data_IF_436136024572
#
_entry.id   IF_436136024572
#
_cell.length_a   1.000
_cell.length_b   1.000
_cell.length_c   1.000
_cell.angle_alpha   90.00
_cell.angle_beta   90.00
_cell.angle_gamma   90.00
#
_symmetry.space_group_name_H-M   'P 1'
#
loop_
_entity.id
_entity.type
_entity.pdbx_description
1 polymer ?
#
# COMPACT_ATOMS: atom_id res chain seq x y z
N UNK A 1 -2.97 7.15 3.66
CA UNK A 1 -3.96 7.33 4.51
C UNK A 1 -3.72 6.94 5.68
N UNK A 2 -3.94 5.65 6.04
CA UNK A 2 -3.84 4.68 7.39
C UNK A 2 -2.23 5.24 7.83
N UNK A 3 -1.10 4.95 6.73
CA UNK A 3 -0.16 5.43 7.04
C UNK A 3 0.60 5.93 7.28
N UNK A 4 -0.02 7.28 6.72
CA UNK A 4 0.40 8.98 7.17
C UNK A 4 -0.24 9.37 8.42
N UNK A 5 -1.45 8.95 8.98
CA UNK A 5 -2.05 9.24 10.07
C UNK A 5 -1.27 9.02 11.36
N UNK A 6 -0.49 7.76 11.02
CA UNK A 6 0.04 7.37 12.47
C UNK A 6 1.43 7.93 12.31
N UNK A 7 2.30 8.40 11.35
CA UNK A 7 3.30 8.76 10.63
C UNK A 7 3.88 10.46 11.11
N UNK A 8 2.50 10.77 10.38
CA UNK A 8 2.67 12.19 10.32
C UNK A 8 2.23 13.02 11.36
N UNK A 9 1.55 12.13 12.19
CA UNK A 9 1.13 13.04 14.19
C UNK A 9 2.65 12.65 14.98
N UNK A 10 3.51 12.03 14.00
CA UNK A 10 4.63 11.11 14.82
C UNK A 10 4.44 10.70 16.11
N UNK A 11 3.38 9.97 16.38
CA UNK A 11 3.20 8.94 17.23
C UNK A 11 4.33 7.80 17.75
N UNK A 12 4.23 8.36 19.05
CA UNK A 12 5.19 7.08 19.59
C UNK A 12 4.78 5.84 20.06
N UNK A 13 3.90 5.54 20.53
CA UNK A 13 2.59 4.72 20.70
C UNK A 13 1.12 4.49 19.96
N UNK A 14 0.76 3.53 19.94
CA UNK A 14 -0.57 2.69 19.46
C UNK A 14 -1.42 2.22 20.73
N UNK A 15 -1.30 2.41 21.92
CA UNK A 15 -2.09 2.33 23.16
C UNK A 15 -2.91 3.63 23.51
N UNK A 16 -4.47 2.59 23.09
CA UNK A 16 -5.15 3.93 23.23
C UNK A 16 -5.34 4.24 21.80
N UNK A 17 -4.71 3.79 20.52
CA UNK A 17 -5.38 4.70 19.24
C UNK A 17 -6.13 4.06 18.75
N UNK A 18 -7.42 5.07 18.62
CA UNK A 18 -9.02 4.41 17.88
C UNK A 18 -8.74 3.78 16.98
N UNK A 19 -8.97 2.37 16.56
CA UNK A 19 -8.85 1.75 15.18
C UNK A 19 -9.43 1.67 14.73
N UNK A 20 -10.81 1.64 16.02
CA UNK A 20 -12.30 1.25 14.96
C UNK A 20 -12.72 2.72 14.23
N UNK A 21 -12.68 3.79 15.11
CA UNK A 21 -13.24 5.00 14.49
C UNK A 21 -12.61 5.32 13.13
N UNK A 22 -11.09 4.88 13.27
CA UNK A 22 -10.10 5.10 11.67
C UNK A 22 -10.87 3.79 10.92
N UNK A 23 -11.14 3.00 10.91
CA UNK A 23 -12.08 1.50 10.18
C UNK A 23 -13.08 2.23 9.85
N UNK A 24 -13.89 2.91 10.36
CA UNK A 24 -15.03 3.55 10.46
C UNK A 24 -15.14 4.26 9.30
N UNK A 25 -14.46 5.23 9.17
CA UNK A 25 -13.52 6.04 8.03
C UNK A 25 -13.32 5.52 6.95
N UNK A 26 -12.31 4.44 6.51
CA UNK A 26 -12.16 3.90 5.85
C UNK A 26 -13.69 2.92 5.03
N UNK A 27 -14.03 2.53 6.12
CA UNK A 27 -15.44 2.18 5.36
C UNK A 27 -16.36 2.78 4.94
N UNK A 28 -16.57 3.61 5.19
CA UNK A 28 -17.32 5.04 4.47
C UNK A 28 -16.75 5.98 3.83
N UNK A 29 -15.11 6.32 3.31
CA UNK A 29 -14.98 6.59 2.31
C UNK A 29 -15.07 5.53 0.88
N UNK A 30 -14.75 3.98 1.27
CA UNK A 30 -15.02 2.78 0.60
C UNK A 30 -16.31 2.78 -0.12
N UNK A 31 -17.17 2.90 0.91
CA UNK A 31 -18.62 3.07 0.22
C UNK A 31 -19.28 4.56 -0.15
N UNK A 32 -18.85 4.94 -0.67
CA UNK A 32 -18.59 6.03 -1.78
C UNK A 32 -19.08 5.39 -2.94
N UNK A 33 -19.86 5.53 -3.65
CA UNK A 33 -20.11 5.57 -5.31
C UNK A 33 -18.96 6.06 -6.09
N UNK A 34 -18.46 5.47 -6.74
CA UNK A 34 -17.13 5.85 -7.63
C UNK A 34 -17.22 5.21 -9.13
N UNK A 35 -16.90 5.63 -9.86
CA UNK A 35 -16.54 4.77 -11.34
C UNK A 35 -15.40 4.34 -11.31
N UNK A 36 -14.71 3.67 -12.48
CA UNK A 36 -13.16 3.21 -12.91
C UNK A 36 -12.41 3.76 -12.72
N UNK A 37 -13.32 4.99 -13.46
CA UNK A 37 -11.94 6.12 -13.64
C UNK A 37 -11.62 7.20 -12.58
N UNK A 38 -12.70 7.40 -11.50
CA UNK A 38 -12.42 7.65 -10.48
C UNK A 38 -11.74 6.83 -9.25
N UNK A 39 -11.90 6.18 -9.44
CA UNK A 39 -11.17 4.97 -8.39
C UNK A 39 -9.35 5.06 -9.06
N UNK A 40 -9.62 5.05 -10.62
CA UNK A 40 -8.23 4.80 -11.06
C UNK A 40 -7.09 6.30 -10.80
N UNK A 41 -8.20 7.32 -10.70
CA UNK A 41 -7.61 8.54 -10.54
C UNK A 41 -7.49 8.68 -8.90
N UNK A 42 -7.97 8.67 -7.72
CA UNK A 42 -8.12 8.47 -6.65
C UNK A 42 -6.44 7.41 -6.98
N UNK A 43 -6.09 6.12 -6.43
CA UNK A 43 -5.64 5.27 -6.64
C UNK A 43 -3.76 5.68 -6.96
N UNK A 44 -4.03 6.42 -8.23
CA UNK A 44 -2.85 7.49 -8.71
C UNK A 44 -2.25 8.34 -7.85
N UNK A 45 -3.23 9.68 -7.60
CA UNK A 45 -3.01 11.04 -6.90
C UNK A 45 -2.98 10.33 -5.33
N UNK A 46 -3.37 9.27 -4.75
CA UNK A 46 -3.19 8.99 -3.70
C UNK A 46 -1.72 8.21 -3.08
N UNK A 47 -1.33 7.73 -4.38
CA UNK A 47 0.10 7.09 -4.25
C UNK A 47 0.95 7.86 -4.80
N UNK A 48 0.65 9.14 -5.62
CA UNK A 48 1.63 9.81 -5.87
C UNK A 48 2.36 11.19 -4.37
N UNK A 49 0.81 11.37 -3.82
CA UNK A 49 0.95 11.91 -2.54
C UNK A 49 1.82 11.32 -1.22
N UNK A 50 1.75 9.85 -1.36
CA UNK A 50 2.25 9.03 -0.48
C UNK A 50 4.00 9.02 -0.60
N UNK A 51 4.04 8.54 -2.75
CA UNK A 51 5.50 8.18 -2.29
C UNK A 51 6.09 9.89 -2.48
N UNK A 52 5.41 10.81 -2.55
CA UNK A 52 6.40 12.47 -2.11
C UNK A 52 6.56 12.13 -0.77
N UNK A 53 5.75 12.28 -0.10
CA UNK A 53 5.89 12.51 1.75
C UNK A 53 6.74 11.60 1.99
N UNK A 54 7.11 9.96 1.21
CA UNK A 54 8.06 8.86 2.23
C UNK A 54 9.57 9.45 1.58
N UNK A 55 9.80 10.15 0.68
CA UNK A 55 10.83 10.92 -0.13
C UNK A 55 11.43 11.96 1.18
N UNK A 56 10.64 12.39 2.18
CA UNK A 56 10.61 13.36 3.03
C UNK A 56 11.41 12.71 4.01
N UNK A 57 10.85 11.52 4.39
CA UNK A 57 11.47 10.80 5.77
C UNK A 57 12.86 10.36 5.89
N UNK A 58 13.72 10.82 6.87
CA UNK A 58 15.23 10.57 6.77
C UNK A 58 15.39 9.53 7.05
N UNK A 59 16.64 8.42 7.57
CA UNK A 59 16.73 7.35 8.13
C UNK A 59 16.89 7.47 9.91
N UNK A 60 17.35 8.50 10.14
CA UNK A 60 16.72 8.99 11.64
C UNK A 60 15.48 9.07 12.16
N UNK A 61 14.42 9.43 11.27
CA UNK A 61 13.16 9.36 11.55
C UNK A 61 12.94 8.29 11.53
N UNK A 62 12.95 7.13 10.48
CA UNK A 62 12.71 5.59 10.11
C UNK A 62 12.93 4.77 11.14
N UNK A 63 14.22 5.53 11.64
CA UNK A 63 14.66 4.46 13.12
C UNK A 63 14.08 4.69 14.55
N UNK A 64 13.00 5.65 14.36
CA UNK A 64 11.95 6.08 15.37
C UNK A 64 11.21 4.65 15.85
N UNK A 65 11.23 4.23 16.46
CA UNK A 65 10.19 3.14 17.27
C UNK A 65 9.20 3.47 18.32
N UNK A 66 7.90 2.94 17.58
CA UNK A 66 6.79 2.78 17.81
C UNK A 66 6.44 1.87 18.84
N UNK A 67 5.77 2.18 19.94
CA UNK A 67 4.70 0.89 20.75
C UNK A 67 3.89 0.82 20.03
N UNK A 68 3.28 -0.78 19.76
CA UNK A 68 2.17 -1.29 18.90
C UNK A 68 1.33 -1.36 20.24
N UNK A 69 -0.37 -1.66 19.14
CA UNK A 69 -1.47 -1.27 20.40
C UNK A 69 -1.33 -2.82 21.33
N UNK A 70 -0.21 -3.71 21.58
CA UNK A 70 -0.30 -4.33 22.40
C UNK A 70 0.03 -3.56 23.69
N UNK A 71 0.80 -2.99 23.71
CA UNK A 71 1.84 -2.61 25.03
C UNK A 71 2.85 -2.87 25.13
N UNK A 72 3.75 -3.58 23.97
CA UNK A 72 4.81 -4.59 24.36
C UNK A 72 5.56 -5.03 23.50
N UNK A 73 5.28 -4.73 22.12
CA UNK A 73 5.50 -5.05 20.97
C UNK A 73 6.25 -3.93 20.39
N UNK A 74 7.21 -3.92 20.08
CA UNK A 74 8.21 -2.47 19.51
C UNK A 74 8.45 -2.44 18.39
N UNK A 75 8.40 -1.98 17.03
CA UNK A 75 9.15 -1.43 15.75
C UNK A 75 9.01 -0.27 15.29
N UNK A 76 10.06 -0.26 14.69
CA UNK A 76 10.92 1.10 14.43
C UNK A 76 9.33 0.97 12.73
N UNK A 77 9.61 2.90 12.42
CA UNK A 77 8.73 3.53 11.86
C UNK A 77 8.93 2.51 9.98
N UNK A 78 10.06 2.25 10.20
CA UNK A 78 11.17 1.50 8.79
C UNK A 78 9.50 0.04 8.94
N UNK A 79 9.98 -0.36 9.76
CA UNK A 79 8.93 -2.30 10.05
C UNK A 79 7.36 -1.68 9.29
N UNK A 80 6.80 -0.85 10.14
CA UNK A 80 5.25 -0.04 9.65
C UNK A 80 5.24 0.11 8.55
N UNK A 81 5.94 1.10 7.71
CA UNK A 81 6.02 1.43 6.68
C UNK A 81 5.83 0.38 5.64
N UNK A 82 6.92 -0.98 5.76
CA UNK A 82 6.72 -1.93 4.49
C UNK A 82 5.19 -2.49 4.79
N UNK A 83 4.52 -2.43 5.88
CA UNK A 83 2.95 -2.70 5.24
C UNK A 83 2.72 -2.12 4.03
N UNK A 84 2.42 -0.96 4.17
CA UNK A 84 2.14 -0.61 2.90
C UNK A 84 2.38 -1.31 1.99
N UNK A 85 3.30 -1.09 1.43
CA UNK A 85 3.72 -1.91 0.21
C UNK A 85 2.88 -3.70 0.04
N UNK A 86 3.42 -4.42 1.30
CA UNK A 86 2.77 -5.41 1.52
C UNK A 86 1.41 -5.67 1.15
N UNK A 87 0.39 -4.99 2.15
CA UNK A 87 -0.74 -4.62 2.02
C UNK A 87 -1.49 -4.58 0.80
N UNK A 88 -0.83 -3.38 -0.61
CA UNK A 88 -0.89 -3.39 -1.65
C UNK A 88 -0.91 -4.69 -2.73
N UNK A 89 0.45 -5.95 -2.54
CA UNK A 89 0.96 -6.75 -3.07
C UNK A 89 -0.08 -7.43 -2.70
N UNK A 90 -0.51 -7.91 -1.34
CA UNK A 90 -1.41 -8.60 -0.70
C UNK A 90 -2.70 -8.56 -1.81
N UNK A 91 -3.37 -7.53 -1.64
CA UNK A 91 -4.59 -6.89 -2.53
C UNK A 91 -4.55 -7.58 -4.35
N UNK A 92 -3.00 -6.59 -4.70
CA UNK A 92 -3.10 -7.06 -6.13
C UNK A 92 -3.15 -8.35 -6.44
N UNK A 93 -2.32 -9.44 -5.78
CA UNK A 93 -2.41 -10.75 -6.15
C UNK A 93 -4.20 -11.29 -5.85
N UNK A 94 -4.98 -11.23 -5.13
CA UNK A 94 -6.31 -11.13 -5.09
C UNK A 94 -7.02 -10.47 -6.39
N UNK A 95 -6.67 -9.50 -7.00
CA UNK A 95 -7.29 -9.29 -7.90
C UNK A 95 -6.74 -9.90 -9.25
N UNK A 96 -5.41 -9.96 -9.48
CA UNK A 96 -4.95 -10.80 -10.46
C UNK A 96 -5.44 -12.38 -10.23
N UNK A 97 -5.92 -12.89 -8.96
CA UNK A 97 -6.85 -14.01 -9.14
C UNK A 97 -7.85 -14.19 -10.25
N UNK A 98 -8.74 -13.19 -9.80
CA UNK A 98 -10.13 -12.62 -10.15
C UNK A 98 -9.96 -12.72 -11.70
N UNK A 99 -8.65 -12.10 -12.20
CA UNK A 99 -8.74 -11.83 -13.56
C UNK A 99 -8.48 -12.90 -13.87
N UNK A 100 -7.72 -13.68 -13.70
CA UNK A 100 -7.78 -15.61 -14.01
C UNK A 100 -9.20 -15.96 -14.09
N UNK A 101 -9.92 -15.78 -13.34
CA UNK A 101 -11.40 -16.63 -13.27
C UNK A 101 -12.28 -15.60 -14.46
N UNK A 102 -12.11 -14.96 -14.61
CA UNK A 102 -12.62 -13.94 -15.87
C UNK A 102 -11.87 -13.87 -17.14
N UNK A 103 -10.62 -14.76 -17.47
CA UNK A 103 -10.14 -14.94 -18.68
C UNK A 103 -9.11 -13.99 -18.87
N UNK A 104 -8.71 -13.33 -17.98
CA UNK A 104 -8.73 -11.96 -18.12
C UNK A 104 -6.68 -12.23 -17.77
N UNK A 105 -5.68 -12.36 -19.18
CA UNK A 105 -4.38 -12.42 -18.29
C UNK A 105 -3.73 -11.28 -17.78
N UNK A 106 -3.45 -11.28 -16.10
CA UNK A 106 -2.97 -10.14 -15.49
C UNK A 106 -1.58 -9.97 -15.64
N UNK A 107 -2.00 -8.22 -15.72
CA UNK A 107 -0.94 -7.51 -16.39
C UNK A 107 0.47 -8.06 -16.18
N UNK A 108 0.95 -8.32 -14.83
CA UNK A 108 2.42 -8.78 -14.57
C UNK A 108 2.76 -10.12 -15.13
N UNK A 109 2.48 -10.62 -15.75
CA UNK A 109 2.16 -12.38 -16.52
C UNK A 109 2.60 -11.64 -18.03
N UNK A 110 1.57 -10.51 -18.18
CA UNK A 110 1.74 -9.93 -19.85
C UNK A 110 3.09 -9.53 -19.98
N UNK A 111 3.53 -8.85 -18.75
CA UNK A 111 4.97 -8.03 -18.73
C UNK A 111 5.80 -8.97 -18.95
N UNK A 112 5.64 -10.03 -18.29
CA UNK A 112 6.96 -11.30 -18.41
C UNK A 112 6.78 -11.86 -19.53
N UNK A 113 6.15 -12.23 -19.95
CA UNK A 113 5.88 -12.69 -21.69
C UNK A 113 6.50 -11.92 -22.37
N UNK A 114 6.39 -10.31 -22.51
CA UNK A 114 6.66 -9.61 -23.13
C UNK A 114 8.56 -9.59 -23.33
N UNK A 115 9.08 -9.40 -21.95
CA UNK A 115 10.32 -9.47 -21.81
C UNK A 115 10.85 -10.78 -22.40
N UNK A 116 10.28 -11.90 -22.06
CA UNK A 116 10.68 -13.21 -22.52
C UNK A 116 10.66 -13.50 -24.08
N UNK A 117 10.07 -12.73 -24.66
CA UNK A 117 9.62 -12.71 -26.14
C UNK A 117 10.82 -11.77 -26.43
N UNK A 118 11.22 -10.46 -25.94
CA UNK A 118 12.96 -9.76 -26.03
C UNK A 118 13.77 -10.51 -26.17
N UNK A 119 13.85 -11.29 -25.29
CA UNK A 119 15.09 -11.60 -24.65
C UNK A 119 14.85 -12.86 -26.35
N UNK A 120 14.28 -13.87 -26.08
CA UNK A 120 13.73 -14.23 -27.44
C UNK A 120 14.30 -13.70 -28.85
N UNK A 121 13.73 -12.74 -29.08
CA UNK A 121 14.21 -11.98 -30.55
C UNK A 121 15.54 -11.39 -30.83
N UNK A 122 16.46 -10.95 -29.38
CA UNK A 122 17.68 -10.88 -29.64
C UNK A 122 18.58 -12.00 -29.61
N UNK A 123 18.58 -13.12 -29.52
CA UNK A 123 19.43 -14.02 -29.50
C UNK A 123 19.11 -14.89 -30.77
N UNK A 124 17.98 -14.62 -31.91
CA UNK A 124 18.62 -14.43 -33.03
C UNK A 124 18.52 -13.94 -34.21
#
# INVERSE_FOLDING_TARGET
RIWEEVHKKRLTTLVGFDFFGMMDRFNAEEAKTRSKLEILDLLRTEGEQFAAWMETLTPEILAETITEPDGKTQKTRFERLLGAKEHEMHHRAQLMLIERQLGIVPHLTRLFNDRVAQMRAARA
#
